data_IF_350062195086
#
_entry.id   IF_350062195086
#
_cell.length_a   1.000
_cell.length_b   1.000
_cell.length_c   1.000
_cell.angle_alpha   90.00
_cell.angle_beta   90.00
_cell.angle_gamma   90.00
#
_symmetry.space_group_name_H-M   'P 1'
#
loop_
_entity.id
_entity.type
_entity.pdbx_description
1 polymer ?
#
# COMPACT_ATOMS: atom_id res chain seq x y z
N UNK A 1 -2.44 -13.22 31.54
CA UNK A 1 -2.42 -12.27 32.65
C UNK A 1 -3.99 -12.33 32.42
N UNK A 2 -4.26 -12.16 33.54
CA UNK A 2 -5.83 -11.95 33.77
C UNK A 2 -6.22 -9.99 34.39
N UNK A 3 -7.50 -9.93 34.00
CA UNK A 3 -7.45 -8.78 34.66
C UNK A 3 -9.64 -8.95 34.38
N UNK A 4 -10.18 -8.55 35.08
CA UNK A 4 -11.30 -8.08 35.49
C UNK A 4 -12.23 -7.34 36.43
N UNK A 5 -13.30 -6.61 35.91
CA UNK A 5 -13.80 -5.45 36.41
C UNK A 5 -15.29 -5.74 35.93
N UNK A 6 -15.85 -5.54 37.36
CA UNK A 6 -17.60 -5.32 37.77
C UNK A 6 -17.55 -4.03 37.30
N UNK A 7 -18.63 -4.02 36.36
CA UNK A 7 -19.35 -2.66 35.69
C UNK A 7 -21.23 -3.50 35.46
N UNK A 8 -21.77 -1.95 35.93
CA UNK A 8 -23.00 -2.06 35.65
C UNK A 8 -23.36 -1.14 34.76
N UNK A 9 -24.12 -1.80 33.24
CA UNK A 9 -24.57 -1.21 32.25
C UNK A 9 -26.02 -0.79 31.89
N UNK A 10 -26.08 0.67 31.75
CA UNK A 10 -27.46 0.43 31.74
C UNK A 10 -28.49 0.15 31.00
N UNK A 11 -29.71 -0.22 30.86
CA UNK A 11 -30.25 -0.90 29.26
C UNK A 11 -30.12 0.40 28.11
N UNK A 12 -30.13 -0.22 26.96
CA UNK A 12 -29.74 0.97 26.05
C UNK A 12 -28.70 1.47 25.83
N UNK A 13 -27.33 1.19 26.87
CA UNK A 13 -26.30 2.51 26.61
C UNK A 13 -25.17 1.17 26.36
N UNK A 14 -24.23 2.15 25.85
CA UNK A 14 -22.92 1.76 25.31
C UNK A 14 -21.78 1.75 26.87
N UNK A 15 -20.66 0.94 27.22
CA UNK A 15 -20.38 1.23 28.32
C UNK A 15 -18.14 1.43 27.92
N UNK A 16 -17.60 2.19 28.20
CA UNK A 16 -16.16 2.04 27.68
C UNK A 16 -15.31 1.51 28.75
N UNK A 17 -14.92 0.28 28.69
CA UNK A 17 -13.88 -0.34 29.09
C UNK A 17 -12.68 -0.33 29.20
N UNK A 18 -11.55 0.08 30.06
CA UNK A 18 -10.04 0.16 29.99
C UNK A 18 -9.54 -0.74 30.75
N UNK A 19 -8.53 -1.55 30.32
CA UNK A 19 -7.53 -2.32 31.32
C UNK A 19 -6.28 -1.74 30.53
N UNK A 20 -5.40 -1.81 32.02
CA UNK A 20 -4.03 -1.75 31.71
C UNK A 20 -2.96 -2.42 32.19
N UNK A 21 -2.47 -3.51 31.55
CA UNK A 21 -1.87 -4.34 31.51
C UNK A 21 -0.21 -4.06 31.97
N UNK A 22 0.26 -3.77 32.76
CA UNK A 22 1.67 -3.56 33.27
C UNK A 22 2.86 -4.18 33.20
N UNK A 23 3.75 -3.84 33.00
CA UNK A 23 5.35 -4.77 32.84
C UNK A 23 5.54 -6.02 31.67
N UNK A 24 4.46 -5.60 30.99
CA UNK A 24 4.69 -6.10 29.66
C UNK A 24 5.88 -6.48 28.66
N UNK A 25 6.54 -7.54 28.87
CA UNK A 25 7.54 -7.65 27.86
C UNK A 25 7.24 -8.99 26.42
N UNK A 26 6.46 -8.38 25.75
CA UNK A 26 6.36 -8.97 24.69
C UNK A 26 7.42 -9.26 23.84
N UNK A 27 7.65 -9.94 23.26
CA UNK A 27 8.28 -10.56 22.03
C UNK A 27 7.80 -9.36 20.92
N UNK A 28 8.27 -8.43 19.52
CA UNK A 28 7.96 -7.55 19.08
C UNK A 28 7.38 -8.90 17.31
N UNK A 29 6.46 -8.04 17.07
CA UNK A 29 6.05 -8.51 16.04
C UNK A 29 7.25 -7.72 14.58
N UNK A 30 7.81 -8.60 13.60
CA UNK A 30 8.11 -8.18 12.57
C UNK A 30 8.05 -9.15 11.20
N UNK A 31 8.03 -8.54 10.63
CA UNK A 31 8.63 -9.55 9.09
C UNK A 31 9.09 -11.18 8.89
N UNK A 32 10.26 -11.19 9.93
CA UNK A 32 10.68 -12.52 9.74
C UNK A 32 10.20 -12.96 11.10
N UNK A 33 9.91 -12.56 12.37
CA UNK A 33 9.06 -13.10 13.48
C UNK A 33 7.61 -12.33 13.65
N UNK A 34 6.98 -12.79 13.35
CA UNK A 34 5.51 -12.30 13.14
C UNK A 34 4.69 -12.71 14.18
N UNK A 35 5.18 -12.32 15.18
CA UNK A 35 4.96 -13.40 16.80
C UNK A 35 3.31 -12.32 16.59
N UNK A 36 2.49 -13.27 17.07
CA UNK A 36 0.56 -12.62 17.61
C UNK A 36 0.61 -13.29 19.17
N UNK A 37 -0.54 -12.33 19.56
CA UNK A 37 -1.02 -12.68 21.15
C UNK A 37 -2.14 -13.00 20.64
N UNK A 38 -3.09 -13.55 21.46
CA UNK A 38 -4.33 -13.68 21.41
C UNK A 38 -5.10 -13.73 22.82
N UNK A 39 -5.55 -12.66 22.89
CA UNK A 39 -7.01 -12.26 24.05
C UNK A 39 -8.40 -12.46 23.65
N UNK A 40 -8.73 -13.09 24.97
CA UNK A 40 -9.91 -13.59 25.09
C UNK A 40 -10.58 -12.75 26.52
N UNK A 41 -11.57 -11.98 25.82
CA UNK A 41 -12.49 -11.45 26.36
C UNK A 41 -13.79 -11.74 26.69
N UNK A 42 -14.19 -12.09 27.87
CA UNK A 42 -15.49 -13.07 28.25
C UNK A 42 -16.43 -12.04 29.44
N UNK A 43 -17.53 -12.08 28.89
CA UNK A 43 -18.38 -10.85 29.61
C UNK A 43 -19.39 -12.14 30.14
N UNK A 44 -20.56 -11.69 30.56
CA UNK A 44 -21.42 -12.72 31.19
C UNK A 44 -22.61 -13.16 30.13
N UNK A 45 -21.86 -14.31 28.97
CA UNK A 45 -23.04 -14.45 28.49
C UNK A 45 -22.30 -14.40 26.81
N UNK A 46 -21.46 -13.66 26.95
CA UNK A 46 -20.49 -13.64 25.56
C UNK A 46 -18.99 -13.91 25.79
N UNK A 47 -18.68 -13.65 25.20
CA UNK A 47 -16.93 -14.12 24.08
C UNK A 47 -16.43 -13.57 23.22
N UNK A 48 -15.13 -12.73 23.37
CA UNK A 48 -14.62 -12.55 22.37
C UNK A 48 -12.82 -12.74 22.11
N UNK A 49 -12.53 -13.60 20.93
CA UNK A 49 -11.12 -13.89 20.68
C UNK A 49 -10.81 -12.80 19.67
N UNK A 50 -9.95 -12.06 20.21
CA UNK A 50 -8.93 -11.23 19.26
C UNK A 50 -7.56 -11.56 19.17
N UNK A 51 -6.92 -10.98 18.65
CA UNK A 51 -5.03 -11.30 17.42
C UNK A 51 -4.54 -9.78 17.85
N UNK A 52 -3.59 -9.68 18.29
CA UNK A 52 -2.90 -8.50 18.32
C UNK A 52 -1.18 -9.07 17.70
N UNK A 53 -0.15 -8.19 17.22
CA UNK A 53 1.14 -8.17 17.67
C UNK A 53 1.60 -6.67 18.29
N UNK A 54 2.39 -6.96 19.28
CA UNK A 54 3.46 -5.71 19.57
C UNK A 54 4.35 -5.09 18.56
N UNK A 55 4.59 -3.89 17.70
CA UNK A 55 5.32 -3.37 17.25
C UNK A 55 5.67 -1.71 17.80
N UNK A 56 6.68 -1.16 17.35
CA UNK A 56 6.89 0.38 17.00
C UNK A 56 7.53 0.28 15.45
N UNK A 57 6.27 1.62 15.33
CA UNK A 57 6.57 1.88 13.74
C UNK A 57 7.09 3.79 14.00
N UNK A 58 8.76 4.35 13.31
CA UNK A 58 8.45 5.18 13.32
C UNK A 58 9.22 5.63 11.76
N UNK A 59 9.62 7.56 11.87
CA UNK A 59 10.42 7.80 11.10
C UNK A 59 11.69 8.07 11.68
N UNK A 60 12.77 8.22 11.00
CA UNK A 60 14.01 9.46 11.27
C UNK A 60 14.47 9.79 10.21
N UNK A 61 14.30 10.91 10.30
CA UNK A 61 14.77 11.56 8.82
C UNK A 61 14.06 10.70 7.66
N UNK A 62 14.90 10.55 6.52
CA UNK A 62 14.80 9.75 5.33
C UNK A 62 14.72 8.85 5.61
N UNK A 63 14.57 7.85 6.92
CA UNK A 63 14.51 6.71 7.11
C UNK A 63 13.44 6.12 7.75
N UNK A 64 12.44 5.30 7.46
CA UNK A 64 11.75 3.96 8.54
C UNK A 64 12.29 2.97 9.17
N UNK A 65 11.64 3.10 10.41
CA UNK A 65 12.16 1.93 11.45
C UNK A 65 10.93 0.92 11.91
N UNK A 66 11.39 -0.26 11.91
CA UNK A 66 10.30 -1.11 12.50
C UNK A 66 11.28 -1.60 13.84
N UNK A 67 10.95 -1.30 15.18
CA UNK A 67 11.41 -2.02 16.22
C UNK A 67 12.61 -0.96 16.35
N UNK A 68 12.49 0.00 15.62
CA UNK A 68 14.30 0.72 15.81
C UNK A 68 15.65 0.25 14.66
N UNK A 69 14.97 -0.91 13.93
CA UNK A 69 15.62 -1.32 12.70
C UNK A 69 15.37 -0.66 11.29
N UNK A 70 15.75 0.10 10.69
CA UNK A 70 15.86 0.73 9.38
C UNK A 70 15.14 -0.76 8.34
N UNK A 71 13.79 -0.04 7.87
CA UNK A 71 13.65 -1.05 6.80
C UNK A 71 12.79 -1.08 5.56
N UNK A 72 13.73 -1.48 4.30
CA UNK A 72 13.13 -1.12 3.05
C UNK A 72 11.75 -1.97 2.57
N UNK A 73 10.98 -1.11 2.18
CA UNK A 73 9.42 -2.18 1.79
C UNK A 73 10.07 -2.30 0.31
N UNK A 74 9.75 -3.54 0.13
CA UNK A 74 9.50 -4.19 -0.89
C UNK A 74 8.19 -4.87 -1.32
N UNK A 75 7.30 -4.11 -2.12
CA UNK A 75 5.70 -4.32 -2.31
C UNK A 75 5.11 -4.21 -3.94
N UNK A 76 3.93 -4.90 -3.30
CA UNK A 76 2.91 -5.00 -5.00
C UNK A 76 2.02 -4.46 -4.34
N UNK A 77 1.49 -3.53 -4.94
CA UNK A 77 -0.37 -3.34 -5.27
C UNK A 77 -1.38 -4.94 -5.65
N UNK A 78 -1.89 -4.69 -4.77
CA UNK A 78 -3.15 -5.89 -4.77
C UNK A 78 -4.71 -5.09 -4.56
N UNK A 79 -5.05 -5.20 -6.00
CA UNK A 79 -6.67 -5.41 -5.81
C UNK A 79 -7.39 -6.72 -5.63
N UNK A 80 -8.68 -6.48 -4.49
CA UNK A 80 -9.29 -7.87 -4.40
C UNK A 80 -10.51 -7.97 -5.53
N UNK A 81 -9.66 -8.30 -6.53
CA UNK A 81 -10.36 -8.73 -7.71
C UNK A 81 -10.47 -10.45 -8.39
N UNK A 82 -11.08 -10.62 -9.18
CA UNK A 82 -10.90 -12.06 -9.73
C UNK A 82 -11.78 -12.39 -10.72
N UNK A 83 -11.46 -12.77 -11.88
CA UNK A 83 -12.41 -12.71 -13.23
C UNK A 83 -13.65 -13.60 -12.84
N UNK A 84 -14.05 -14.55 -12.50
CA UNK A 84 -15.31 -15.21 -12.00
C UNK A 84 -15.85 -14.99 -10.30
N UNK A 85 -15.26 -14.17 -9.70
CA UNK A 85 -15.75 -14.04 -8.03
C UNK A 85 -15.71 -12.17 -8.23
N UNK A 86 -15.36 -11.60 -9.04
CA UNK A 86 -15.31 -10.20 -9.06
C UNK A 86 -14.54 -9.75 -7.72
N UNK A 87 -15.01 -8.77 -6.79
CA UNK A 87 -14.52 -8.50 -5.67
C UNK A 87 -15.02 -9.49 -4.43
N UNK A 88 -15.27 -10.94 -4.44
CA UNK A 88 -15.90 -10.87 -3.62
C UNK A 88 -15.12 -12.53 -3.57
N UNK A 89 -13.45 -11.88 -3.21
CA UNK A 89 -12.64 -12.92 -3.19
C UNK A 89 -12.73 -13.86 -2.01
N UNK A 90 -12.36 -15.01 -2.26
CA UNK A 90 -12.68 -16.05 -1.28
C UNK A 90 -11.53 -15.83 0.00
N UNK A 91 -11.38 -16.81 0.88
CA UNK A 91 -9.91 -16.77 2.35
C UNK A 91 -9.20 -17.53 1.35
N UNK A 92 -9.20 -18.85 0.52
CA UNK A 92 -8.48 -19.96 -0.02
C UNK A 92 -7.93 -19.24 -1.05
N UNK A 93 -8.45 -18.20 -2.31
CA UNK A 93 -7.70 -17.49 -3.35
C UNK A 93 -7.13 -16.27 -2.36
N UNK A 94 -6.95 -15.75 -1.38
CA UNK A 94 -6.64 -14.46 -0.74
C UNK A 94 -5.65 -14.96 -0.10
N UNK A 95 -5.47 -16.54 0.56
CA UNK A 95 -4.32 -17.29 0.83
C UNK A 95 -3.30 -17.53 -0.25
N UNK A 96 -3.69 -17.64 -1.39
CA UNK A 96 -2.95 -18.28 -2.66
C UNK A 96 -2.60 -17.11 -2.54
N UNK A 97 -2.88 -15.91 -2.98
CA UNK A 97 -2.78 -14.37 -3.42
C UNK A 97 -1.35 -14.11 -2.13
N UNK A 98 -1.34 -14.45 -0.79
CA UNK A 98 -0.36 -14.16 0.11
C UNK A 98 0.85 -14.87 -0.41
N UNK A 99 0.41 -16.58 -0.35
CA UNK A 99 1.80 -17.29 -1.04
C UNK A 99 2.78 -16.98 -2.10
N UNK A 100 1.75 -16.83 -2.70
CA UNK A 100 2.77 -15.82 -4.32
C UNK A 100 3.77 -14.66 -4.06
N UNK A 101 2.97 -13.65 -3.38
CA UNK A 101 3.64 -12.90 -2.87
C UNK A 101 4.77 -12.94 -2.00
N UNK A 102 4.78 -13.81 -1.23
CA UNK A 102 6.04 -14.61 -0.25
C UNK A 102 6.50 -14.87 -1.26
N UNK A 103 6.57 -15.71 -1.74
CA UNK A 103 7.20 -16.09 -2.91
C UNK A 103 8.48 -15.51 -3.68
N UNK A 104 7.00 -14.72 -4.03
CA UNK A 104 8.06 -13.47 -4.91
C UNK A 104 8.90 -12.64 -4.22
N UNK A 105 9.24 -12.86 -2.81
CA UNK A 105 10.22 -12.31 -2.04
C UNK A 105 9.58 -10.57 -1.75
N UNK A 106 8.77 -10.65 -1.82
CA UNK A 106 7.90 -8.80 -1.50
C UNK A 106 7.54 -9.44 0.17
N UNK A 107 7.94 -8.12 1.08
CA UNK A 107 7.76 -7.69 2.54
C UNK A 107 6.58 -7.07 2.23
N UNK A 108 5.65 -6.65 1.36
CA UNK A 108 4.76 -5.08 1.86
C UNK A 108 3.76 -6.09 0.33
N UNK A 109 2.71 -5.60 1.20
CA UNK A 109 0.96 -5.54 0.11
C UNK A 109 0.18 -4.03 0.16
N UNK A 110 0.33 -3.03 -0.76
CA UNK A 110 -0.60 -2.20 -0.66
C UNK A 110 -1.62 -2.57 -1.01
N UNK A 111 -3.00 -2.32 -0.21
CA UNK A 111 -4.30 -3.06 -0.52
C UNK A 111 -4.99 -1.46 -1.25
N UNK A 112 -5.20 -1.85 -2.60
CA UNK A 112 -5.16 -0.71 -3.50
C UNK A 112 -6.91 -1.00 -4.08
N UNK A 113 -7.55 0.14 -4.19
CA UNK A 113 -7.56 1.50 -3.39
C UNK A 113 -9.06 1.67 -2.86
N UNK A 114 -9.17 0.83 -1.57
CA UNK A 114 -10.16 0.70 -0.99
C UNK A 114 -9.84 0.02 0.52
N UNK A 115 -10.41 0.05 1.73
CA UNK A 115 -10.19 -1.15 2.64
C UNK A 115 -10.43 -2.28 2.29
N UNK A 116 -9.39 -3.19 2.61
CA UNK A 116 -9.96 -4.44 2.52
C UNK A 116 -10.43 -5.40 3.12
N UNK A 117 -10.81 -6.77 2.94
CA UNK A 117 -11.46 -7.77 3.40
C UNK A 117 -10.30 -7.35 4.84
N UNK A 118 -10.71 -7.81 6.16
CA UNK A 118 -10.12 -8.44 7.11
C UNK A 118 -9.43 -9.26 7.28
N UNK A 119 -9.36 -10.63 6.47
CA UNK A 119 -8.81 -11.80 6.17
C UNK A 119 -7.47 -11.45 5.49
N UNK A 120 -6.89 -10.34 4.89
CA UNK A 120 -6.29 -10.36 3.86
C UNK A 120 -5.05 -9.88 5.14
N UNK A 121 -5.87 -8.56 6.05
CA UNK A 121 -4.64 -8.56 7.13
C UNK A 121 -4.37 -9.75 8.03
N UNK A 122 -5.37 -10.34 8.41
CA UNK A 122 -5.12 -11.81 9.24
C UNK A 122 -4.04 -12.55 8.46
N UNK A 123 -3.96 -12.53 7.27
CA UNK A 123 -2.57 -13.27 6.64
C UNK A 123 -1.50 -12.50 6.65
N UNK A 124 -1.81 -10.96 6.79
CA UNK A 124 -0.55 -10.65 6.21
C UNK A 124 0.21 -10.75 7.92
N UNK A 125 -0.50 -10.37 9.08
CA UNK A 125 -0.40 -10.60 10.43
C UNK A 125 0.12 -11.73 10.76
N UNK A 126 -0.01 -13.01 10.46
CA UNK A 126 0.64 -14.69 10.49
C UNK A 126 1.82 -14.25 9.87
N UNK A 127 1.79 -13.86 8.12
CA UNK A 127 2.91 -14.19 7.40
C UNK A 127 4.02 -13.22 7.05
N UNK A 128 4.07 -11.93 8.38
CA UNK A 128 4.74 -11.00 8.56
C UNK A 128 4.96 -10.43 7.05
N UNK A 129 3.98 -10.15 6.19
CA UNK A 129 3.47 -9.09 5.31
C UNK A 129 3.04 -7.63 6.08
N UNK A 130 4.02 -6.82 5.85
CA UNK A 130 3.41 -4.87 6.04
C UNK A 130 2.42 -5.12 4.94
N UNK A 131 1.50 -3.77 5.86
CA UNK A 131 0.26 -3.76 5.11
C UNK A 131 -0.18 -2.59 4.67
N UNK A 132 -0.30 -1.91 3.69
CA UNK A 132 -0.48 -0.24 3.29
C UNK A 132 -1.93 -0.56 3.28
N UNK A 133 -3.15 0.06 4.71
CA UNK A 133 -4.59 0.05 4.17
C UNK A 133 -5.07 1.51 3.65
N UNK A 134 -6.11 1.48 2.88
CA UNK A 134 -6.27 2.72 2.02
C UNK A 134 -7.91 3.51 1.98
N UNK A 135 -8.35 4.47 2.34
CA UNK A 135 -9.27 4.95 2.06
C UNK A 135 -9.87 4.98 0.63
N UNK A 136 -11.39 4.43 0.53
CA UNK A 136 -11.76 4.43 -0.71
C UNK A 136 -11.99 5.80 -1.51
N UNK A 137 -10.96 6.31 -1.85
CA UNK A 137 -10.76 7.75 -2.00
C UNK A 137 -9.53 8.09 -3.24
N UNK A 138 -9.90 7.76 -3.94
CA UNK A 138 -9.64 7.31 -5.38
C UNK A 138 -9.90 8.84 -6.71
N UNK A 139 -8.97 9.42 -6.86
CA UNK A 139 -8.62 9.84 -8.07
C UNK A 139 -10.07 11.17 -8.27
N UNK A 140 -10.14 11.66 -7.21
CA UNK A 140 -11.30 13.26 -6.87
C UNK A 140 -10.82 14.36 -7.72
N UNK A 141 -11.71 15.32 -8.60
CA UNK A 141 -11.36 16.43 -8.79
C UNK A 141 -11.46 16.78 -7.84
N UNK A 142 -10.20 18.24 -8.29
CA UNK A 142 -10.77 19.80 -7.10
C UNK A 142 -12.03 20.17 -6.88
N UNK A 143 -12.85 20.14 -7.35
CA UNK A 143 -14.47 20.14 -7.47
C UNK A 143 -15.19 19.56 -6.57
N UNK A 144 -14.63 18.34 -6.67
CA UNK A 144 -15.69 17.21 -5.59
C UNK A 144 -14.42 17.31 -4.31
N UNK A 145 -13.56 17.54 -4.02
CA UNK A 145 -13.02 17.99 -3.19
C UNK A 145 -13.58 18.99 -2.00
N UNK A 146 -13.93 20.01 -2.58
CA UNK A 146 -14.84 20.94 -1.82
C UNK A 146 -16.23 20.60 -0.99
N UNK A 147 -16.71 19.35 -1.86
CA UNK A 147 -18.28 19.54 -1.20
C UNK A 147 -18.07 19.09 0.08
N UNK A 148 -19.18 19.44 1.02
CA UNK A 148 -19.22 19.14 2.79
C UNK A 148 -19.56 17.60 2.69
N UNK A 149 -20.30 17.15 1.71
CA UNK A 149 -20.60 15.90 2.14
C UNK A 149 -19.79 14.58 1.70
N UNK A 150 -19.07 15.06 0.58
CA UNK A 150 -17.38 14.45 1.26
C UNK A 150 -17.01 14.31 1.99
N UNK A 151 -16.56 15.38 2.62
CA UNK A 151 -15.86 15.34 3.88
C UNK A 151 -16.42 14.47 5.03
N UNK A 152 -17.58 14.88 5.07
CA UNK A 152 -18.55 13.75 6.35
C UNK A 152 -18.68 12.50 5.81
N UNK A 153 -18.39 11.96 4.48
CA UNK A 153 -18.19 10.61 4.23
C UNK A 153 -17.00 10.36 4.37
N UNK A 154 -15.67 10.92 4.26
CA UNK A 154 -14.13 10.71 4.28
C UNK A 154 -13.78 10.54 5.91
N UNK A 155 -14.48 11.43 6.55
CA UNK A 155 -13.92 11.03 7.81
C UNK A 155 -14.52 10.20 8.43
N UNK A 156 -16.02 9.61 8.43
CA UNK A 156 -16.55 8.49 8.90
C UNK A 156 -15.75 7.55 8.04
N UNK A 157 -15.50 7.41 6.99
CA UNK A 157 -14.35 6.07 6.37
C UNK A 157 -13.29 5.96 7.14
N UNK A 158 -12.75 7.15 7.53
CA UNK A 158 -11.72 6.82 7.91
C UNK A 158 -11.91 6.37 9.53
N UNK A 159 -13.17 6.62 10.18
CA UNK A 159 -13.27 5.92 11.64
C UNK A 159 -13.50 4.79 11.80
N UNK A 160 -14.40 4.39 10.45
CA UNK A 160 -15.06 2.92 10.15
C UNK A 160 -13.59 2.25 10.06
N UNK A 161 -12.70 2.51 8.99
CA UNK A 161 -11.07 1.26 8.93
C UNK A 161 -10.36 1.53 9.96
N UNK A 162 -10.46 2.97 10.83
CA UNK A 162 -9.05 2.54 12.02
C UNK A 162 -10.31 1.81 13.11
N UNK A 163 -10.96 1.85 13.15
CA UNK A 163 -12.19 1.07 14.38
C UNK A 163 -11.87 -0.40 14.14
N UNK A 164 -11.90 -1.01 13.12
CA UNK A 164 -12.19 -2.28 12.11
C UNK A 164 -10.67 -2.81 12.45
N UNK A 165 -9.80 -2.73 11.91
CA UNK A 165 -8.53 -2.88 11.59
C UNK A 165 -7.32 -2.24 12.33
N UNK A 166 -7.38 -1.66 13.68
CA UNK A 166 -6.47 -1.10 15.08
C UNK A 166 -6.18 -2.29 15.41
N UNK A 167 -6.44 -3.85 15.34
CA UNK A 167 -5.66 -4.63 15.84
C UNK A 167 -4.33 -5.84 15.45
N UNK A 168 -4.70 -5.02 13.59
CA UNK A 168 -3.53 -5.71 13.01
C UNK A 168 -2.04 -5.22 12.90
N UNK A 169 -1.51 -5.91 13.48
CA UNK A 169 0.12 -5.41 13.45
C UNK A 169 1.15 -5.41 12.22
N UNK A 170 0.04 -6.06 11.09
CA UNK A 170 1.17 -5.67 10.13
C UNK A 170 0.79 -4.36 9.06
N UNK A 171 -0.65 -3.75 9.89
CA UNK A 171 -0.76 -2.60 9.08
C UNK A 171 0.48 -1.28 9.44
N UNK A 172 1.16 -1.03 8.80
CA UNK A 172 2.09 0.22 8.76
C UNK A 172 1.62 1.32 8.43
N UNK A 173 0.78 1.33 7.38
CA UNK A 173 0.54 2.86 6.34
C UNK A 173 -1.55 2.53 6.61
N UNK A 174 -1.87 4.07 7.47
CA UNK A 174 -3.19 4.70 7.34
C UNK A 174 -3.33 5.42 5.68
N UNK A 175 -3.79 5.16 4.95
CA UNK A 175 -3.44 6.52 3.31
C UNK A 175 -4.71 7.09 3.14
N UNK A 176 -4.64 8.19 2.91
CA UNK A 176 -5.65 8.87 3.00
C UNK A 176 -6.40 9.12 1.65
N UNK A 177 -5.54 8.81 0.33
CA UNK A 177 -5.99 8.37 -0.95
C UNK A 177 -5.37 8.23 -1.87
N UNK A 178 -5.24 7.93 -3.00
CA UNK A 178 -4.80 7.74 -4.28
C UNK A 178 -5.51 8.59 -5.41
N UNK A 179 -4.17 9.28 -5.69
CA UNK A 179 -4.04 10.13 -6.98
C UNK A 179 -5.31 11.08 -7.09
N UNK A 180 -5.76 11.57 -6.10
CA UNK A 180 -6.81 12.35 -6.09
C UNK A 180 -5.90 13.89 -6.51
N UNK A 181 -6.51 14.89 -6.55
CA UNK A 181 -5.95 16.78 -6.76
C UNK A 181 -5.18 17.14 -5.52
N UNK A 182 -4.33 16.90 -5.14
CA UNK A 182 -3.55 17.56 -3.89
C UNK A 182 -2.89 18.33 -4.06
N UNK A 183 -3.04 19.00 -5.40
CA UNK A 183 -2.12 19.94 -6.01
C UNK A 183 -3.48 21.07 -5.43
N UNK A 184 -4.40 20.99 -5.42
CA UNK A 184 -5.51 21.81 -4.96
C UNK A 184 -5.44 22.30 -3.33
N UNK A 185 -6.21 23.32 -3.49
CA UNK A 185 -6.54 23.85 -2.22
C UNK A 185 -7.68 23.28 -1.35
N UNK A 186 -8.79 22.84 -1.80
CA UNK A 186 -9.68 21.36 -1.73
C UNK A 186 -9.32 20.75 -0.98
N UNK A 187 -8.91 19.95 -1.70
CA UNK A 187 -7.35 18.94 -1.61
C UNK A 187 -7.06 19.30 -0.16
N UNK A 188 -6.00 20.39 -0.44
CA UNK A 188 -5.24 20.64 1.21
C UNK A 188 -6.30 20.38 2.72
N UNK A 189 -7.89 21.66 2.12
CA UNK A 189 -8.22 21.40 3.64
C UNK A 189 -9.07 20.07 3.49
N UNK A 190 -9.44 19.42 2.80
CA UNK A 190 -10.18 18.28 3.30
C UNK A 190 -9.17 17.10 3.82
N UNK A 191 -7.91 17.16 3.04
CA UNK A 191 -6.93 16.07 3.78
C UNK A 191 -5.91 16.31 4.85
N UNK A 192 -6.16 17.33 5.43
CA UNK A 192 -5.41 18.25 6.47
C UNK A 192 -6.80 17.88 7.83
N UNK A 193 -8.08 17.51 7.47
CA UNK A 193 -8.93 17.18 8.46
C UNK A 193 -8.82 15.37 8.51
N UNK A 194 -8.86 14.89 7.44
CA UNK A 194 -8.80 13.56 7.54
C UNK A 194 -7.20 13.07 8.35
N UNK A 195 -6.15 13.81 7.97
CA UNK A 195 -5.20 13.09 8.59
C UNK A 195 -5.09 13.43 9.98
N UNK A 196 -5.69 14.86 10.39
CA UNK A 196 -6.15 14.84 12.13
C UNK A 196 -6.98 14.28 12.93
N UNK A 197 -7.60 13.54 11.62
CA UNK A 197 -8.69 12.17 12.40
C UNK A 197 -7.80 11.53 12.77
N UNK A 198 -7.33 10.46 11.78
CA UNK A 198 -6.76 9.40 11.65
C UNK A 198 -5.78 9.35 12.58
N UNK A 199 -5.02 10.47 12.77
CA UNK A 199 -3.89 11.32 14.08
C UNK A 199 -4.88 11.16 15.49
N UNK A 200 -6.12 11.43 15.44
CA UNK A 200 -6.71 11.42 16.22
C UNK A 200 -7.09 9.79 17.43
N UNK A 201 -6.75 8.77 16.11
CA UNK A 201 -8.05 7.80 16.58
C UNK A 201 -6.38 6.73 16.50
N UNK A 202 -5.38 6.81 16.01
CA UNK A 202 -4.49 6.31 15.76
C UNK A 202 -2.87 6.82 16.42
N UNK A 203 -2.22 6.75 16.74
CA UNK A 203 -0.99 6.96 16.71
C UNK A 203 0.33 6.46 16.47
N UNK A 204 0.14 4.86 16.42
CA UNK A 204 1.03 3.49 16.22
C UNK A 204 1.45 3.85 15.15
N UNK A 205 0.80 4.18 14.02
CA UNK A 205 0.96 3.84 12.00
C UNK A 205 1.64 5.14 12.14
N UNK A 206 2.01 4.94 10.82
CA UNK A 206 2.06 6.31 9.86
C UNK A 206 1.18 6.79 8.46
N UNK A 207 1.03 8.12 8.86
CA UNK A 207 0.03 8.29 7.51
C UNK A 207 0.80 8.49 6.38
N UNK A 208 -0.05 8.24 5.20
CA UNK A 208 0.44 8.39 4.14
C UNK A 208 -0.58 8.59 2.95
N UNK A 209 -0.45 8.93 1.76
CA UNK A 209 -0.95 8.52 0.39
C UNK A 209 -0.31 8.45 -0.65
N UNK A 210 -0.79 7.75 -1.83
CA UNK A 210 0.00 8.14 -3.30
C UNK A 210 -0.12 9.25 -3.80
N UNK A 211 0.42 9.90 -4.40
CA UNK A 211 0.21 11.14 -5.54
C UNK A 211 0.66 10.85 -6.38
N UNK A 212 -0.01 11.45 -7.38
CA UNK A 212 0.16 11.49 -9.43
C UNK A 212 0.78 13.10 -9.24
N UNK A 213 0.12 14.05 -8.40
CA UNK A 213 0.96 15.29 -8.51
C UNK A 213 2.16 15.43 -8.52
N UNK A 214 2.79 15.02 -8.49
CA UNK A 214 4.21 14.96 -8.17
C UNK A 214 4.95 15.98 -7.19
N UNK A 215 5.58 17.04 -8.13
CA UNK A 215 6.08 18.40 -7.25
C UNK A 215 5.49 19.38 -7.46
N UNK A 216 4.25 18.71 -7.57
CA UNK A 216 3.45 20.03 -7.74
C UNK A 216 2.14 19.95 -6.61
N UNK A 217 2.31 18.46 -5.69
CA UNK A 217 1.59 18.24 -4.40
C UNK A 217 1.66 19.56 -3.46
N UNK A 218 0.69 20.01 -2.72
CA UNK A 218 0.78 20.70 -1.40
C UNK A 218 0.56 19.90 -0.18
N UNK A 219 0.24 19.21 -0.16
CA UNK A 219 -0.29 18.28 0.76
C UNK A 219 1.03 17.28 1.55
N UNK A 220 1.95 17.31 0.89
CA UNK A 220 3.70 16.28 1.70
C UNK A 220 3.44 16.70 3.33
N UNK A 221 3.37 17.64 3.62
CA UNK A 221 3.36 18.27 4.89
C UNK A 221 2.23 17.70 5.93
N UNK A 222 1.33 17.26 5.39
CA UNK A 222 0.35 15.95 6.31
C UNK A 222 0.97 14.93 6.96
N UNK A 223 2.06 14.04 6.19
CA UNK A 223 2.27 12.80 6.31
C UNK A 223 3.28 12.64 6.68
N UNK A 224 4.04 11.29 6.54
CA UNK A 224 4.85 11.02 7.27
C UNK A 224 5.54 10.56 6.78
N UNK A 225 5.91 9.93 5.38
CA UNK A 225 6.34 9.35 4.64
C UNK A 225 5.70 9.83 3.04
N UNK A 226 6.80 10.74 2.21
CA UNK A 226 6.51 10.66 1.15
C UNK A 226 6.46 10.07 -0.10
N UNK A 227 5.28 10.10 -1.11
CA UNK A 227 4.87 8.70 -1.84
C UNK A 227 4.61 9.40 -2.90
N UNK A 228 5.05 8.95 -4.25
CA UNK A 228 4.57 9.38 -5.56
C UNK A 228 4.07 8.03 -6.54
N UNK A 229 3.79 7.84 -7.49
CA UNK A 229 2.69 7.04 -8.34
C UNK A 229 4.15 7.84 -9.34
N UNK A 230 4.68 6.49 -10.21
CA UNK A 230 5.65 7.16 -11.08
C UNK A 230 5.73 5.87 -12.19
N UNK A 231 5.41 6.00 -13.54
CA UNK A 231 5.28 5.49 -14.39
C UNK A 231 6.34 6.02 -15.87
N UNK A 232 7.60 5.98 -15.31
CA UNK A 232 8.53 6.68 -16.46
C UNK A 232 8.76 5.25 -17.36
N UNK A 233 8.86 5.42 -18.71
CA UNK A 233 8.71 4.55 -20.05
C UNK A 233 7.72 3.55 -20.31
N UNK A 234 6.15 4.28 -19.62
CA UNK A 234 5.36 3.62 -19.91
C UNK A 234 4.08 4.48 -20.32
N UNK A 235 3.65 5.58 -19.90
CA UNK A 235 2.87 6.62 -19.91
C UNK A 235 3.57 7.85 -20.74
N UNK A 236 4.76 7.84 -20.43
CA UNK A 236 5.43 9.36 -20.76
C UNK A 236 6.21 9.64 -22.29
N UNK A 237 5.52 8.37 -23.33
CA UNK A 237 6.32 8.95 -24.47
C UNK A 237 5.30 7.99 -25.77
N UNK A 238 5.29 8.38 -26.74
CA UNK A 238 4.91 7.70 -28.09
C UNK A 238 6.40 7.48 -28.81
N UNK A 239 7.51 7.92 -28.08
CA UNK A 239 8.77 7.43 -28.38
C UNK A 239 9.31 6.23 -27.23
N UNK A 240 9.01 4.66 -27.70
CA UNK A 240 9.67 4.16 -26.97
C UNK A 240 11.03 4.25 -27.72
N UNK A 241 11.77 4.91 -26.80
CA UNK A 241 13.20 3.96 -26.94
C UNK A 241 13.84 3.62 -25.59
N UNK A 242 14.99 2.74 -25.69
CA UNK A 242 15.27 1.31 -25.16
C UNK A 242 16.24 2.16 -23.82
N UNK A 243 16.37 3.57 -23.46
CA UNK A 243 16.95 4.11 -22.58
C UNK A 243 16.06 4.18 -21.15
N UNK A 244 15.39 3.06 -20.82
CA UNK A 244 14.56 3.02 -19.37
C UNK A 244 15.47 3.02 -18.06
N UNK A 245 16.73 3.09 -18.31
CA UNK A 245 17.41 3.18 -16.93
C UNK A 245 17.59 5.08 -16.61
N UNK A 246 17.98 5.47 -17.95
CA UNK A 246 17.86 6.87 -17.62
C UNK A 246 17.08 7.71 -17.35
N UNK A 247 15.54 7.34 -17.61
CA UNK A 247 14.47 7.97 -17.74
C UNK A 247 13.95 7.53 -16.18
N UNK A 248 14.37 6.42 -15.43
CA UNK A 248 13.80 6.79 -14.65
C UNK A 248 15.03 7.51 -13.14
N UNK A 249 16.49 7.23 -13.82
CA UNK A 249 16.89 8.13 -12.54
C UNK A 249 16.95 9.34 -13.18
N UNK A 250 16.46 10.11 -14.49
CA UNK A 250 16.23 11.54 -14.28
C UNK A 250 14.96 11.83 -13.23
N UNK A 251 13.83 10.70 -13.37
CA UNK A 251 13.02 11.14 -12.67
C UNK A 251 13.18 11.17 -11.12
N UNK A 252 13.91 9.94 -10.24
CA UNK A 252 14.59 9.51 -9.35
C UNK A 252 15.27 11.27 -8.92
N UNK A 253 16.18 12.08 -10.11
CA UNK A 253 16.93 12.95 -9.84
C UNK A 253 16.10 13.80 -9.30
N UNK A 254 15.36 14.01 -9.75
CA UNK A 254 14.31 15.56 -9.96
C UNK A 254 13.50 15.24 -8.69
N UNK A 255 13.14 13.93 -8.47
CA UNK A 255 12.66 13.86 -7.18
C UNK A 255 13.22 13.92 -5.58
N UNK A 256 14.59 14.14 -5.96
CA UNK A 256 15.68 14.09 -4.76
C UNK A 256 15.96 15.51 -4.81
N UNK A 257 15.90 15.92 -5.87
CA UNK A 257 16.07 17.73 -6.05
C UNK A 257 14.71 18.40 -5.91
N UNK A 258 13.76 17.90 -5.61
CA UNK A 258 12.73 18.43 -5.06
C UNK A 258 12.31 18.51 -3.48
N UNK A 259 12.96 16.75 -2.61
CA UNK A 259 13.06 17.14 -1.48
C UNK A 259 14.10 17.93 -1.04
N UNK A 260 14.72 18.22 -1.53
CA UNK A 260 16.23 19.13 -0.99
C UNK A 260 15.21 20.56 -0.43
N UNK A 261 15.19 20.92 -1.76
CA UNK A 261 14.55 22.12 -2.41
C UNK A 261 13.35 22.24 -1.02
N UNK A 262 12.57 21.50 -0.86
CA UNK A 262 11.37 21.93 -0.17
C UNK A 262 11.37 21.52 1.46
N UNK A 263 12.72 21.16 1.90
CA UNK A 263 13.44 20.83 2.88
C UNK A 263 12.62 19.71 3.22
N UNK A 264 12.59 18.77 2.73
CA UNK A 264 11.15 17.27 3.02
C UNK A 264 12.47 16.54 3.79
N UNK A 265 12.84 16.27 5.21
CA UNK A 265 13.75 15.09 6.12
C UNK A 265 12.87 13.60 6.18
N UNK A 266 11.60 13.79 5.09
CA UNK A 266 10.76 12.34 5.33
C UNK A 266 11.38 11.14 4.16
N UNK A 267 10.91 10.13 4.90
CA UNK A 267 11.48 8.96 3.94
C UNK A 267 10.37 8.99 2.72
N UNK A 268 11.43 8.72 1.32
CA UNK A 268 10.15 9.17 -0.17
C UNK A 268 10.30 7.26 -0.49
N UNK A 269 8.92 7.02 -1.03
CA UNK A 269 8.54 5.61 -1.77
C UNK A 269 8.23 5.85 -2.78
N UNK A 270 8.38 4.87 -3.73
CA UNK A 270 7.42 4.62 -5.01
C UNK A 270 6.37 4.05 -4.80
N UNK A 271 5.03 4.53 -4.80
CA UNK A 271 3.99 3.48 -4.46
C UNK A 271 3.44 2.99 -5.84
N UNK A 272 3.59 3.40 -7.08
CA UNK A 272 3.55 2.56 -8.25
C UNK A 272 4.36 3.19 -9.82
N UNK A 273 4.43 1.78 -9.83
CA UNK A 273 5.24 2.09 -10.97
C UNK A 273 5.49 0.52 -11.55
N UNK A 274 5.53 0.40 -13.18
CA UNK A 274 5.34 -0.95 -14.00
C UNK A 274 4.64 -0.25 -15.31
N UNK A 275 4.93 -1.89 -16.22
CA UNK A 275 4.19 -1.61 -18.08
C UNK A 275 3.19 -2.71 -17.79
N UNK A 276 2.55 -2.58 -18.60
CA UNK A 276 1.54 -3.87 -19.19
C UNK A 276 1.96 -4.90 -20.24
N UNK A 277 1.77 -5.85 -19.77
CA UNK A 277 1.67 -7.73 -20.64
C UNK A 277 1.09 -8.39 -20.88
N UNK A 278 0.84 -8.69 -21.75
CA UNK A 278 -0.01 -9.97 -21.89
C UNK A 278 0.78 -11.17 -22.24
N UNK A 279 0.26 -12.35 -21.09
CA UNK A 279 0.87 -13.50 -20.47
C UNK A 279 0.51 -14.34 -22.32
N UNK A 280 2.10 -14.20 -22.80
CA UNK A 280 2.58 -15.12 -24.06
C UNK A 280 2.69 -14.02 -24.76
N UNK A 281 2.55 -12.97 -25.21
CA UNK A 281 3.08 -12.10 -26.11
C UNK A 281 4.62 -11.78 -25.58
N UNK A 282 5.15 -12.07 -26.46
CA UNK A 282 6.80 -12.18 -26.38
C UNK A 282 7.10 -11.29 -27.93
N UNK A 283 8.44 -10.63 -27.68
CA UNK A 283 8.81 -9.83 -29.26
C UNK A 283 10.58 -9.62 -28.62
N UNK A 284 11.34 -9.94 -29.88
CA UNK A 284 12.77 -9.14 -29.97
C UNK A 284 12.93 -7.76 -30.35
N UNK A 285 11.86 -7.61 -30.89
CA UNK A 285 11.96 -5.96 -31.32
C UNK A 285 11.60 -4.99 -29.77
N UNK A 286 12.89 -4.04 -30.25
CA UNK A 286 13.11 -3.12 -28.54
C UNK A 286 12.43 -2.62 -27.83
N UNK A 287 11.81 -2.25 -27.37
CA UNK A 287 10.36 -1.73 -26.93
C UNK A 287 9.14 -1.58 -27.42
N UNK A 288 8.93 -2.92 -27.51
CA UNK A 288 7.32 -3.42 -27.64
C UNK A 288 6.52 -3.64 -26.78
N UNK A 289 5.79 -2.46 -26.82
CA UNK A 289 4.58 -2.41 -25.53
C UNK A 289 3.77 -3.95 -25.61
N UNK A 290 3.35 -3.96 -24.41
CA UNK A 290 1.83 -5.57 -24.40
C UNK A 290 3.14 -6.20 -24.54
N UNK A 291 4.23 -6.34 -24.68
CA UNK A 291 5.02 -7.73 -24.17
C UNK A 291 5.54 -8.36 -23.17
N UNK A 292 6.20 -9.48 -22.39
CA UNK A 292 6.38 -10.15 -21.27
C UNK A 292 7.73 -9.45 -21.48
N UNK A 293 8.57 -9.51 -22.30
CA UNK A 293 10.12 -9.15 -22.53
C UNK A 293 10.07 -7.33 -22.18
N UNK A 294 8.86 -6.26 -22.35
CA UNK A 294 9.16 -5.53 -22.50
C UNK A 294 8.93 -5.03 -21.00
N UNK A 295 7.65 -5.32 -20.06
CA UNK A 295 7.35 -5.31 -18.90
C UNK A 295 8.17 -5.81 -17.85
N UNK A 296 9.20 -6.92 -18.02
CA UNK A 296 10.22 -7.80 -17.32
C UNK A 296 11.38 -6.42 -17.28
N UNK A 297 12.04 -5.85 -18.52
CA UNK A 297 12.82 -4.86 -18.29
C UNK A 297 13.11 -4.02 -17.69
N UNK A 298 11.61 -3.37 -18.15
CA UNK A 298 11.13 -1.97 -17.42
C UNK A 298 11.31 -2.15 -15.74
N UNK A 299 10.47 -2.92 -15.33
CA UNK A 299 10.93 -3.81 -13.75
C UNK A 299 11.78 -3.68 -13.27
N UNK A 300 13.13 -4.48 -13.84
CA UNK A 300 14.26 -4.92 -13.29
C UNK A 300 15.03 -3.56 -13.66
N UNK A 301 14.88 -2.74 -14.47
CA UNK A 301 16.04 -1.33 -14.61
C UNK A 301 15.25 -0.42 -13.88
N UNK A 302 13.48 -0.60 -13.36
CA UNK A 302 13.12 0.60 -12.24
C UNK A 302 13.39 0.08 -10.85
N UNK A 303 13.34 -0.96 -10.62
CA UNK A 303 14.04 -1.65 -9.25
C UNK A 303 15.79 -1.15 -9.03
N UNK A 304 16.32 -1.53 -9.80
CA UNK A 304 18.17 -1.16 -9.87
C UNK A 304 18.28 0.08 -9.64
N UNK A 305 17.51 1.44 -10.81
CA UNK A 305 17.43 2.49 -10.34
C UNK A 305 17.02 3.11 -9.31
N UNK A 306 15.93 2.73 -8.30
CA UNK A 306 15.51 2.87 -7.48
C UNK A 306 16.76 2.72 -6.06
N UNK A 307 17.16 1.41 -5.95
CA UNK A 307 18.39 0.76 -5.39
C UNK A 307 19.32 1.83 -5.20
N UNK A 308 20.03 1.95 -6.23
CA UNK A 308 21.35 2.80 -6.85
C UNK A 308 21.22 4.14 -6.23
N UNK A 309 19.77 4.91 -6.43
CA UNK A 309 19.67 6.27 -5.89
C UNK A 309 20.03 6.61 -4.44
N UNK A 310 19.87 5.09 -3.52
CA UNK A 310 20.00 5.66 -2.09
C UNK A 310 18.75 6.29 -1.80
N UNK A 311 17.96 7.20 -2.50
CA UNK A 311 16.81 7.84 -1.77
C UNK A 311 15.19 7.42 -1.66
N UNK A 312 14.83 5.85 -2.03
CA UNK A 312 14.02 5.26 -1.60
C UNK A 312 13.93 4.29 -0.56
N UNK A 313 13.20 4.36 0.05
CA UNK A 313 12.83 3.77 1.40
C UNK A 313 11.54 2.66 0.71
N UNK A 314 11.29 2.35 -0.37
CA UNK A 314 10.95 1.26 -0.45
C UNK A 314 9.96 1.47 -1.80
N UNK A 315 9.30 0.28 -2.16
CA UNK A 315 8.23 0.46 -3.14
C UNK A 315 7.20 -0.76 -3.55
N UNK A 316 6.21 0.31 -3.98
CA UNK A 316 5.47 -1.18 -4.68
C UNK A 316 5.24 -1.39 -6.19
N UNK A 317 5.39 -2.32 -6.80
CA UNK A 317 4.72 -2.50 -8.16
C UNK A 317 3.30 -2.79 -8.54
N UNK A 318 3.18 -1.87 -9.75
CA UNK A 318 1.72 -1.84 -9.98
C UNK A 318 2.01 -2.79 -11.03
N UNK A 319 1.10 -3.56 -10.86
CA UNK A 319 0.67 -4.51 -9.96
C UNK A 319 0.46 -6.09 -9.95
N UNK A 320 0.03 -6.20 -8.90
CA UNK A 320 0.26 -7.91 -8.53
C UNK A 320 -0.87 -9.18 -9.63
N UNK A 321 -1.48 -8.35 -10.02
CA UNK A 321 -2.93 -9.44 -10.97
C UNK A 321 -3.15 -9.05 -11.41
N UNK A 322 -3.68 -9.17 -12.76
CA UNK A 322 -3.93 -8.41 -13.88
C UNK A 322 -5.36 -8.03 -13.27
N UNK A 323 -6.11 -6.95 -13.64
CA UNK A 323 -7.22 -6.84 -12.90
C UNK A 323 -8.83 -6.32 -13.75
N UNK A 324 -9.74 -6.72 -13.38
CA UNK A 324 -10.94 -6.22 -14.56
C UNK A 324 -10.82 -5.07 -14.37
N UNK A 325 -11.26 -4.09 -15.88
CA UNK A 325 -11.74 -2.81 -15.81
C UNK A 325 -12.62 -2.26 -16.13
N UNK A 326 -13.38 -1.32 -15.67
CA UNK A 326 -14.56 -0.74 -15.90
C UNK A 326 -15.23 -0.50 -17.43
N UNK A 327 -16.52 -1.36 -17.62
CA UNK A 327 -16.57 -1.17 -19.61
C UNK A 327 -17.62 0.03 -19.50
N UNK A 328 -18.10 0.32 -20.61
CA UNK A 328 -17.24 0.84 -21.62
C UNK A 328 -16.41 2.03 -21.58
N UNK A 329 -15.32 2.89 -21.79
CA UNK A 329 -15.25 4.24 -21.39
C UNK A 329 -14.08 4.21 -22.20
N UNK A 330 -13.55 5.47 -22.40
CA UNK A 330 -12.31 5.96 -22.94
C UNK A 330 -10.98 5.30 -22.68
N UNK A 331 -11.05 4.50 -21.65
CA UNK A 331 -9.60 4.04 -20.85
C UNK A 331 -9.80 2.23 -21.61
N UNK A 332 -11.08 1.81 -21.95
CA UNK A 332 -11.30 0.15 -22.61
C UNK A 332 -10.18 0.59 -23.72
N UNK A 333 -9.54 1.49 -24.62
CA UNK A 333 -8.98 1.24 -26.10
C UNK A 333 -7.82 0.98 -25.86
N UNK A 334 -6.87 1.29 -24.27
CA UNK A 334 -5.51 1.07 -23.60
C UNK A 334 -5.67 -0.03 -22.70
N UNK A 335 -7.01 -1.23 -22.67
CA UNK A 335 -6.84 -2.43 -21.80
C UNK A 335 -7.36 -3.01 -22.79
N UNK A 336 -6.41 -4.41 -23.56
CA UNK A 336 -6.86 -5.30 -24.15
C UNK A 336 -7.75 -5.93 -23.04
N UNK A 337 -8.34 -6.80 -23.48
CA UNK A 337 -10.05 -8.00 -23.45
C UNK A 337 -10.92 -7.21 -22.05
N UNK A 338 -10.34 -5.54 -22.23
CA UNK A 338 -11.06 -5.34 -20.56
C UNK A 338 -9.89 -4.91 -19.24
N UNK A 339 -8.80 -5.86 -19.21
CA UNK A 339 -8.10 -5.91 -17.98
C UNK A 339 -7.13 -4.69 -18.20
N UNK A 340 -6.19 -4.28 -16.50
CA UNK A 340 -5.19 -3.77 -16.28
C UNK A 340 -4.00 -4.53 -16.68
N UNK A 341 -3.76 -4.99 -17.61
CA UNK A 341 -2.42 -6.17 -17.84
C UNK A 341 -1.28 -5.83 -16.80
N UNK A 342 -1.06 -4.59 -15.99
CA UNK A 342 0.25 -4.18 -15.43
C UNK A 342 0.30 -5.53 -14.69
N UNK A 343 -0.36 -6.57 -14.30
CA UNK A 343 0.16 -7.71 -13.18
C UNK A 343 1.00 -8.15 -13.38
N UNK A 344 2.18 -8.64 -12.50
CA UNK A 344 3.21 -9.63 -12.59
C UNK A 344 2.91 -11.20 -12.59
N UNK A 345 1.32 -11.51 -12.47
CA UNK A 345 0.80 -12.26 -12.54
C UNK A 345 -0.47 -12.23 -13.57
N UNK A 346 -1.08 -12.76 -14.25
CA UNK A 346 -2.42 -12.81 -15.01
C UNK A 346 -3.61 -13.16 -14.21
N UNK A 347 -4.65 -12.55 -14.68
CA UNK A 347 -5.97 -12.58 -13.74
C UNK A 347 -6.03 -14.30 -13.17
N UNK A 348 -5.63 -14.67 -13.67
CA UNK A 348 -5.60 -16.44 -12.90
C UNK A 348 -4.29 -16.31 -12.02
N UNK A 349 -3.53 -15.98 -11.51
CA UNK A 349 -2.68 -15.97 -11.05
C UNK A 349 -1.57 -16.64 -11.32
N UNK A 350 -0.98 -16.72 -12.74
CA UNK A 350 -0.40 -17.70 -13.92
C UNK A 350 0.91 -16.32 -14.05
N UNK A 351 1.88 -16.67 -13.74
CA UNK A 351 3.90 -16.21 -13.40
C UNK A 351 3.34 -15.37 -14.87
N UNK A 352 3.68 -13.94 -14.99
CA UNK A 352 4.46 -13.64 -16.26
C UNK A 352 6.10 -13.70 -16.45
N UNK A 353 6.43 -13.51 -17.38
CA UNK A 353 8.27 -13.09 -17.19
C UNK A 353 8.82 -12.22 -16.39
N UNK A 354 8.09 -11.42 -15.92
CA UNK A 354 8.85 -10.11 -14.88
C UNK A 354 8.04 -10.74 -13.61
N UNK A 355 7.85 -11.89 -13.09
CA UNK A 355 7.61 -12.25 -11.71
C UNK A 355 9.28 -13.14 -11.46
N UNK A 356 9.21 -13.87 -12.49
CA UNK A 356 10.90 -14.78 -12.39
C UNK A 356 12.27 -13.84 -12.18
N UNK A 357 11.89 -12.46 -12.97
CA UNK A 357 13.04 -11.57 -12.78
C UNK A 357 12.95 -10.85 -11.73
N UNK A 358 12.06 -10.46 -11.34
CA UNK A 358 11.43 -9.39 -10.18
C UNK A 358 11.73 -10.25 -8.80
N UNK A 359 11.38 -11.53 -8.69
CA UNK A 359 11.07 -12.95 -7.78
C UNK A 359 13.21 -12.95 -7.39
N UNK A 360 13.89 -13.01 -8.26
CA UNK A 360 15.43 -12.98 -8.48
C UNK A 360 15.75 -11.46 -7.41
N UNK A 361 15.46 -10.65 -7.86
CA UNK A 361 15.99 -8.82 -7.52
C UNK A 361 15.12 -9.13 -5.99
N UNK A 362 14.42 -9.14 -5.29
CA UNK A 362 13.35 -8.77 -4.33
C UNK A 362 14.37 -10.09 -3.17
N UNK A 363 14.23 -11.52 -3.82
CA UNK A 363 15.51 -12.10 -2.86
C UNK A 363 16.99 -11.27 -2.54
N UNK A 364 17.24 -10.81 -3.12
CA UNK A 364 18.62 -10.04 -3.14
C UNK A 364 18.60 -9.03 -2.04
N UNK A 365 17.75 -8.34 -2.20
CA UNK A 365 17.01 -7.18 -1.40
C UNK A 365 16.94 -7.44 0.02
N UNK A 366 18.08 -6.75 0.85
CA UNK A 366 17.52 -6.99 2.26
C UNK A 366 16.11 -6.70 3.17
N UNK A 367 15.43 -6.96 4.00
CA UNK A 367 14.66 -6.65 4.64
C UNK A 367 15.09 -5.19 5.55
N UNK A 368 16.03 -5.65 6.49
CA UNK A 368 16.40 -5.01 7.28
C UNK A 368 18.04 -4.26 7.08
N UNK A 369 18.39 -3.10 6.80
CA UNK A 369 19.23 -2.01 6.36
C UNK A 369 20.24 -2.01 7.81
#
# INVERSE_FOLDING_TARGET
MNASQKVSIKSRSVYDISFTIKDLRPVLWDTENPRLYQFHIDCSGDDLFERTGFRKLETKKDKMLLNGKEIFVKGVNRHNDHPELGYAVNAPLIYRDMQIIKDLGANAIRGSHYPNDPIVMDYCDQMGILFWEELAFWNHPAESLGKPLLHQRALGMAREMIERDYNHPSIIFWSIQNESKSSSQEGLELFTKIAAEMRRLDKSRLISFASACGKNDICFDLVDVVCWNMYPGWYDDEKMTDDLDVKFELKLRDVRNWLIEHKQDKPFMVTEFGAAAILGETSFEPGRRWTENYQQKLLEKSIKAMLDSKAVQGFYIWQFCDGRTALPGKTSINRPKCFNNKGIVNEYRKPKMAYYAVKELMHKIPTYR
#
